data_IF_579905804921
#
_entry.id   IF_579905804921
#
_cell.length_a   1.000
_cell.length_b   1.000
_cell.length_c   1.000
_cell.angle_alpha   90.00
_cell.angle_beta   90.00
_cell.angle_gamma   90.00
#
_symmetry.space_group_name_H-M   'P 1'
#
loop_
_entity.id
_entity.type
_entity.pdbx_description
1 polymer ?
#
# COMPACT_ATOMS: atom_id res chain seq x y z
N UNK A 1 -9.12 -4.49 -0.82
CA UNK A 1 -9.70 -4.42 0.20
C UNK A 1 -7.88 -4.71 0.85
N UNK A 2 -7.54 -3.50 1.83
CA UNK A 2 -6.20 -3.76 1.74
C UNK A 2 -5.59 -4.87 2.71
N UNK A 3 -4.77 -5.55 2.65
CA UNK A 3 -4.42 -6.76 3.52
C UNK A 3 -3.02 -6.00 4.75
N UNK A 4 -2.12 -5.34 3.98
CA UNK A 4 -0.89 -5.27 4.95
C UNK A 4 -0.96 -3.42 4.87
N UNK A 5 -0.43 -2.71 5.77
CA UNK A 5 -0.21 -1.41 5.74
C UNK A 5 0.85 -0.80 6.41
N UNK A 6 1.57 0.07 6.25
CA UNK A 6 2.86 0.53 6.65
C UNK A 6 2.62 1.16 8.24
N UNK A 7 3.26 1.08 9.22
CA UNK A 7 3.03 1.18 10.37
C UNK A 7 3.76 2.09 11.12
N UNK A 8 3.94 2.79 11.89
CA UNK A 8 5.43 3.70 12.88
C UNK A 8 4.57 4.12 14.30
N UNK A 9 5.32 3.98 15.31
CA UNK A 9 4.31 4.30 16.63
C UNK A 9 4.42 6.33 16.26
N UNK A 10 3.91 6.73 16.80
CA UNK A 10 3.19 8.05 16.52
C UNK A 10 4.39 9.43 16.87
N UNK A 11 4.91 8.86 18.04
CA UNK A 11 6.13 9.94 18.33
C UNK A 11 7.30 9.38 17.68
N UNK A 12 7.33 8.47 16.41
CA UNK A 12 8.33 8.57 15.48
C UNK A 12 7.88 8.97 14.13
N UNK A 13 6.21 9.18 13.76
CA UNK A 13 6.35 10.31 13.00
C UNK A 13 6.11 11.47 13.49
N UNK A 14 6.15 11.98 14.69
CA UNK A 14 6.08 13.97 14.83
C UNK A 14 7.41 14.19 15.39
N UNK A 15 8.76 13.34 15.52
CA UNK A 15 9.59 13.76 15.42
C UNK A 15 10.92 13.53 14.22
N UNK A 16 10.12 12.60 13.52
CA UNK A 16 10.51 12.65 12.09
C UNK A 16 9.67 13.03 10.75
N UNK A 17 9.23 13.87 10.24
CA UNK A 17 7.76 14.08 9.38
C UNK A 17 8.67 14.28 7.89
N UNK A 18 9.87 14.53 8.14
CA UNK A 18 10.63 14.88 6.69
C UNK A 18 10.76 12.69 6.15
N UNK A 19 11.10 12.30 7.01
CA UNK A 19 11.85 10.71 6.88
C UNK A 19 10.30 10.20 6.27
N UNK A 20 9.56 10.50 7.11
CA UNK A 20 8.11 9.98 6.81
C UNK A 20 7.39 10.14 5.60
N UNK A 21 7.83 11.12 5.34
CA UNK A 21 7.13 11.91 3.49
C UNK A 21 8.30 11.81 2.80
N UNK A 22 9.64 11.83 2.68
CA UNK A 22 10.12 11.09 2.05
C UNK A 22 10.36 9.45 1.56
N UNK A 23 9.79 8.85 2.68
CA UNK A 23 9.16 7.08 2.29
C UNK A 23 8.00 7.21 1.77
N UNK A 24 6.77 8.35 1.61
CA UNK A 24 5.98 7.76 1.27
C UNK A 24 5.88 8.77 -0.20
N UNK A 25 6.50 9.89 -0.13
CA UNK A 25 6.88 9.78 -1.64
C UNK A 25 7.76 8.62 -2.37
N UNK A 26 8.52 8.37 -2.08
CA UNK A 26 9.22 7.32 -2.74
C UNK A 26 8.28 5.74 -2.93
N UNK A 27 7.08 6.04 -2.38
CA UNK A 27 5.82 4.43 -2.83
C UNK A 27 5.29 5.60 -3.66
N UNK A 28 4.77 6.64 -3.57
CA UNK A 28 4.51 7.46 -4.56
C UNK A 28 4.74 7.08 -5.91
N UNK A 29 6.35 7.39 -6.24
CA UNK A 29 6.74 7.25 -7.63
C UNK A 29 7.24 5.85 -7.89
N UNK A 30 6.94 4.69 -6.98
CA UNK A 30 6.33 3.58 -7.20
C UNK A 30 5.44 3.19 -7.84
N UNK A 31 4.24 3.84 -7.41
CA UNK A 31 2.89 3.71 -7.85
C UNK A 31 2.38 4.19 -8.67
N UNK A 32 3.36 5.43 -9.24
CA UNK A 32 3.09 6.25 -10.53
C UNK A 32 3.86 5.06 -11.44
N UNK A 33 5.10 4.97 -11.98
CA UNK A 33 5.73 3.99 -12.54
C UNK A 33 4.64 2.89 -12.86
N UNK A 34 4.22 2.05 -12.03
CA UNK A 34 2.82 0.63 -11.85
C UNK A 34 1.70 1.20 -12.64
N UNK A 35 1.56 2.66 -12.43
CA UNK A 35 0.05 2.94 -13.53
C UNK A 35 0.72 3.35 -14.67
N UNK A 36 2.26 3.97 -15.16
CA UNK A 36 2.33 4.31 -16.25
C UNK A 36 3.20 3.11 -17.12
N UNK A 37 3.19 1.95 -16.76
CA UNK A 37 4.18 1.09 -17.57
C UNK A 37 3.16 -0.59 -17.80
N UNK A 38 3.38 -1.43 -18.41
CA UNK A 38 2.97 -2.82 -18.77
C UNK A 38 3.59 -3.64 -17.48
N UNK A 39 2.88 -4.87 -17.33
CA UNK A 39 3.32 -5.78 -16.60
C UNK A 39 5.21 -6.32 -16.80
N UNK A 40 4.94 -6.46 -17.63
CA UNK A 40 6.21 -6.91 -18.47
C UNK A 40 7.60 -6.06 -18.11
N UNK A 41 7.30 -4.80 -18.20
CA UNK A 41 8.15 -3.89 -17.48
C UNK A 41 8.35 -3.41 -16.09
N UNK A 42 7.37 -3.52 -15.45
CA UNK A 42 7.28 -3.35 -13.64
C UNK A 42 8.46 -5.13 -13.26
N UNK A 43 7.68 -6.39 -14.25
CA UNK A 43 8.22 -7.35 -13.84
C UNK A 43 9.77 -7.49 -14.23
N UNK A 44 10.16 -6.86 -14.83
CA UNK A 44 12.20 -6.81 -15.00
C UNK A 44 12.44 -5.54 -14.19
N UNK A 45 11.72 -4.49 -13.63
CA UNK A 45 12.31 -3.98 -12.38
C UNK A 45 12.13 -4.16 -11.52
N UNK A 46 11.17 -5.04 -10.78
CA UNK A 46 11.22 -5.94 -9.63
C UNK A 46 12.11 -7.28 -9.68
N UNK A 47 12.75 -7.68 -10.49
CA UNK A 47 13.08 -9.05 -10.83
C UNK A 47 14.25 -9.41 -9.83
N UNK A 48 15.45 -8.48 -10.01
CA UNK A 48 16.68 -8.25 -8.59
C UNK A 48 16.41 -8.70 -7.77
N UNK A 49 14.70 -8.31 -7.29
CA UNK A 49 14.21 -8.62 -5.65
C UNK A 49 13.83 -9.82 -5.13
N UNK A 50 13.47 -10.81 -6.47
CA UNK A 50 13.05 -11.90 -6.37
C UNK A 50 13.80 -12.99 -7.53
N UNK A 51 14.92 -13.49 -6.48
CA UNK A 51 16.31 -14.12 -7.26
C UNK A 51 15.69 -15.75 -6.91
N UNK A 52 14.89 -16.04 -6.70
CA UNK A 52 14.38 -17.30 -6.73
C UNK A 52 13.34 -17.62 -7.69
N UNK A 53 12.81 -16.70 -8.80
CA UNK A 53 11.31 -16.39 -9.20
C UNK A 53 12.00 -15.95 -10.23
N UNK A 54 11.67 -17.17 -11.37
CA UNK A 54 11.94 -16.27 -13.13
C UNK A 54 10.89 -15.46 -13.68
N UNK A 55 11.54 -14.78 -14.08
CA UNK A 55 10.75 -13.11 -14.72
C UNK A 55 9.57 -13.77 -15.40
N UNK A 56 9.30 -15.15 -16.30
CA UNK A 56 7.99 -15.53 -16.72
C UNK A 56 7.04 -15.34 -15.29
N UNK A 57 7.31 -16.34 -14.61
CA UNK A 57 6.72 -16.50 -13.20
C UNK A 57 6.01 -14.65 -13.05
N UNK A 58 7.25 -13.97 -12.40
CA UNK A 58 7.14 -12.87 -11.99
C UNK A 58 6.02 -11.88 -12.90
N UNK A 59 5.88 -11.95 -13.90
CA UNK A 59 5.51 -11.38 -15.41
C UNK A 59 3.98 -11.90 -15.03
N UNK A 60 3.92 -13.44 -14.52
CA UNK A 60 1.97 -13.93 -14.94
C UNK A 60 1.86 -13.26 -13.03
N UNK A 61 2.78 -13.30 -12.00
CA UNK A 61 1.95 -12.74 -10.64
C UNK A 61 1.92 -11.00 -10.99
N UNK A 62 2.74 -10.54 -11.74
CA UNK A 62 2.09 -9.02 -11.83
C UNK A 62 1.46 -8.39 -12.33
N UNK A 63 0.79 -9.07 -13.72
CA UNK A 63 -0.70 -9.11 -15.00
C UNK A 63 -1.36 -9.09 -13.67
N UNK A 64 -1.52 -10.27 -13.18
CA UNK A 64 -2.72 -10.79 -12.27
C UNK A 64 -3.23 -9.63 -11.04
N UNK A 65 -2.35 -9.21 -10.59
CA UNK A 65 -2.67 -7.71 -9.82
C UNK A 65 -3.06 -6.98 -10.71
N UNK A 66 -2.26 -6.28 -11.61
CA UNK A 66 -2.66 -5.45 -12.41
C UNK A 66 -3.77 -5.60 -12.85
N UNK A 67 -4.65 -6.72 -13.85
CA UNK A 67 -5.94 -7.00 -14.02
C UNK A 67 -7.15 -7.18 -12.96
N UNK A 68 -6.30 -7.32 -11.43
CA UNK A 68 -7.36 -7.13 -10.24
C UNK A 68 -7.38 -5.81 -9.64
N UNK A 69 -6.60 -4.53 -10.86
CA UNK A 69 -6.77 -3.09 -10.23
C UNK A 69 -6.18 -3.44 -9.04
N UNK A 70 -5.12 -3.68 -8.45
CA UNK A 70 -4.63 -3.83 -6.94
C UNK A 70 -3.65 -2.87 -6.89
N UNK A 71 -3.31 -2.02 -7.02
CA UNK A 71 -2.36 -1.22 -7.61
C UNK A 71 -3.07 0.15 -7.45
N UNK A 72 -3.74 1.25 -6.45
CA UNK A 72 -4.44 2.60 -6.76
C UNK A 72 -3.42 3.28 -7.09
N UNK A 73 -4.07 4.58 -8.01
CA UNK A 73 -2.80 5.70 -8.05
C UNK A 73 -2.76 6.58 -6.94
N UNK A 74 -3.11 6.40 -5.44
CA UNK A 74 -2.80 7.19 -4.49
C UNK A 74 -2.11 6.81 -3.43
N UNK A 75 -2.09 6.82 -2.33
CA UNK A 75 -1.87 6.16 -1.42
C UNK A 75 -2.60 6.43 -0.26
N UNK A 76 -3.50 7.46 -0.30
CA UNK A 76 -4.79 7.50 0.86
C UNK A 76 -5.34 6.21 1.29
N UNK A 77 -5.31 5.58 2.47
CA UNK A 77 -6.06 4.55 3.38
C UNK A 77 -7.25 5.48 3.38
N UNK A 78 -8.51 4.86 2.64
CA UNK A 78 -9.86 5.96 3.10
C UNK A 78 -10.45 5.11 4.30
N UNK A 79 -11.38 5.68 4.60
CA UNK A 79 -12.08 5.47 5.86
C UNK A 79 -13.16 4.86 5.58
N UNK A 80 -13.67 4.01 4.56
CA UNK A 80 -15.00 4.03 3.98
C UNK A 80 -13.89 1.85 3.76
N UNK A 81 -12.49 1.74 3.10
CA UNK A 81 -11.87 0.78 3.42
C UNK A 81 -11.68 0.03 4.72
N UNK A 82 -11.16 1.10 5.63
CA UNK A 82 -10.97 0.81 7.02
C UNK A 82 -11.78 0.24 7.78
N UNK A 83 -13.13 0.90 7.93
CA UNK A 83 -14.62 0.64 8.08
C UNK A 83 -14.87 -0.61 7.27
N UNK A 84 -15.04 -1.12 6.15
CA UNK A 84 -15.11 -2.27 5.40
C UNK A 84 -13.89 -3.50 5.90
N UNK A 85 -12.69 -3.35 6.28
CA UNK A 85 -12.07 -4.20 7.35
C UNK A 85 -12.62 -4.37 8.32
N UNK A 86 -13.19 -3.09 9.52
CA UNK A 86 -13.42 -4.05 10.36
C UNK A 86 -14.42 -4.49 10.80
N UNK A 87 -15.69 -4.45 9.88
CA UNK A 87 -16.72 -5.10 9.65
C UNK A 87 -16.91 -6.38 9.29
N UNK A 88 -15.60 -6.65 8.34
CA UNK A 88 -15.15 -8.32 7.63
C UNK A 88 -14.55 -8.50 9.01
N UNK A 89 -13.60 -8.25 9.78
CA UNK A 89 -12.93 -8.76 11.54
C UNK A 89 -13.70 -9.13 11.98
N UNK A 90 -14.50 -8.33 12.30
CA UNK A 90 -16.11 -8.41 13.41
C UNK A 90 -17.05 -9.56 12.93
N UNK A 91 -17.28 -9.78 11.47
CA UNK A 91 -17.84 -10.79 11.06
C UNK A 91 -17.40 -11.72 11.40
N UNK A 92 -15.84 -11.70 10.98
CA UNK A 92 -15.29 -13.55 11.40
C UNK A 92 -14.93 -13.62 12.90
N UNK A 93 -15.57 -12.91 13.91
CA UNK A 93 -15.06 -12.88 15.13
C UNK A 93 -13.87 -12.27 15.97
N UNK A 94 -13.33 -11.81 14.85
CA UNK A 94 -11.39 -11.86 15.34
C UNK A 94 -11.67 -10.06 15.77
N UNK A 95 -12.57 -9.52 15.70
CA UNK A 95 -12.73 -8.26 16.32
C UNK A 95 -13.73 -8.04 17.24
N UNK A 96 -13.56 -7.45 19.00
CA UNK A 96 -14.56 -7.67 19.45
C UNK A 96 -15.00 -6.06 19.69
N UNK A 97 -13.72 -4.97 19.63
CA UNK A 97 -13.88 -3.54 19.05
C UNK A 97 -13.53 -2.88 18.23
N UNK A 98 -14.62 -2.33 17.56
CA UNK A 98 -13.89 -1.04 16.38
C UNK A 98 -12.96 -0.33 17.30
N UNK A 99 -11.77 0.41 15.87
CA UNK A 99 -10.79 1.42 16.70
C UNK A 99 -11.83 2.53 15.77
N UNK A 100 -12.01 3.98 15.85
CA UNK A 100 -11.60 4.87 15.33
C UNK A 100 -10.70 4.95 14.07
N UNK A 101 -11.11 5.46 13.26
CA UNK A 101 -10.38 5.61 12.08
C UNK A 101 -8.85 6.69 12.37
N UNK A 102 -9.27 7.84 12.80
CA UNK A 102 -8.68 8.87 12.61
C UNK A 102 -7.02 8.35 14.25
N UNK A 103 -7.64 7.45 15.14
CA UNK A 103 -6.81 6.75 15.48
C UNK A 103 -5.43 6.05 15.07
N UNK A 104 -5.85 5.62 14.11
CA UNK A 104 -4.85 4.27 13.55
C UNK A 104 -4.59 5.20 11.88
N UNK A 105 -5.28 6.04 11.61
CA UNK A 105 -4.74 6.46 10.04
C UNK A 105 -4.31 7.55 9.81
N UNK A 106 -3.25 8.33 9.66
CA UNK A 106 -2.69 9.34 9.21
C UNK A 106 -2.73 8.95 7.55
N UNK A 107 -3.53 10.39 7.45
CA UNK A 107 -3.28 10.71 5.71
C UNK A 107 -2.78 11.82 5.27
N UNK A 108 -2.31 12.40 6.23
CA UNK A 108 -1.43 13.76 5.37
C UNK A 108 -0.18 13.68 4.48
N UNK A 109 0.69 12.74 4.97
CA UNK A 109 1.56 12.30 4.28
C UNK A 109 1.27 11.64 2.57
N UNK A 110 0.50 11.12 2.78
CA UNK A 110 0.18 10.57 1.65
C UNK A 110 -0.46 11.41 0.54
N UNK A 111 -1.61 12.78 1.13
CA UNK A 111 -2.22 13.53 0.89
C UNK A 111 -1.27 14.39 0.04
N UNK A 112 -0.21 14.53 0.64
CA UNK A 112 1.22 15.67 -0.18
C UNK A 112 2.41 14.91 -0.53
N UNK A 113 2.00 13.58 -0.60
CA UNK A 113 2.97 12.78 -1.83
C UNK A 113 3.54 12.84 -3.48
N UNK A 114 4.73 13.26 -3.36
CA UNK A 114 5.36 14.08 -5.13
C UNK A 114 5.93 12.69 -5.71
#
# INVERSE_FOLDING_TARGET
MPYTAFSAKQRYIDKNPEIIQGFTNALQKGMNYVQNHTPEEIAKIIEPQFKETDLDTITTIVTRYYEQDTWKDNLVFEEESFQLLQDILKSAGELTKEAPYEDLVITTHAENAK
#
